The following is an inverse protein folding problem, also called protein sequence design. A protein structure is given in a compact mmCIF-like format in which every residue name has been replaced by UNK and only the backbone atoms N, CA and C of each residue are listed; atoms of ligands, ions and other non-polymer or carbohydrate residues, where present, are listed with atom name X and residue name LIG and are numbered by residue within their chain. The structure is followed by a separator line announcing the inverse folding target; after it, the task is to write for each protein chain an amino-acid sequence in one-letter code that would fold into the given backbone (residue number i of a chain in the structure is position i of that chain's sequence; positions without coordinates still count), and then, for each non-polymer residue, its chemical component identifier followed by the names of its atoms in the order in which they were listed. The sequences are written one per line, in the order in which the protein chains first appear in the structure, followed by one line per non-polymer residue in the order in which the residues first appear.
data_IF_928394931501
#
_entry.id   IF_928394931501
#
_cell.length_a   1.000
_cell.length_b   1.000
_cell.length_c   1.000
_cell.angle_alpha   90.00
_cell.angle_beta   90.00
_cell.angle_gamma   90.00
#
_symmetry.space_group_name_H-M   'P 1'
#
loop_
_entity.id
_entity.type
_entity.pdbx_description
1 polymer ?
#
# COMPACT_ATOMS: atom_id res chain seq x y z
N UNK A 1 -3.55 25.47 18.01
CA UNK A 1 -1.64 25.51 17.06
C UNK A 1 -1.63 25.09 15.97
N UNK A 2 -1.84 25.53 15.14
CA UNK A 2 -1.26 24.91 13.79
C UNK A 2 0.05 24.74 13.51
N UNK A 3 0.53 23.37 13.61
CA UNK A 3 1.77 22.66 13.50
C UNK A 3 2.83 23.02 12.37
N UNK A 4 2.12 24.02 11.35
CA UNK A 4 2.22 24.16 10.02
C UNK A 4 3.30 25.51 10.13
N UNK A 5 2.81 26.38 11.38
CA UNK A 5 3.84 27.98 11.22
C UNK A 5 4.90 27.40 12.51
N UNK A 6 4.86 26.65 13.18
CA UNK A 6 6.28 26.16 13.29
C UNK A 6 7.03 25.50 12.74
N UNK A 7 6.82 25.04 11.79
CA UNK A 7 7.61 24.02 11.34
C UNK A 7 8.31 24.95 9.61
N UNK A 8 7.61 25.87 9.11
CA UNK A 8 8.13 26.60 8.25
C UNK A 8 9.66 27.30 8.66
N UNK A 9 9.60 27.66 9.79
CA UNK A 9 10.77 28.93 10.61
C UNK A 9 12.07 27.35 10.39
N UNK A 10 12.11 26.74 10.55
CA UNK A 10 13.02 24.92 10.69
C UNK A 10 13.01 24.20 9.13
N UNK A 11 12.05 24.31 8.36
CA UNK A 11 12.36 24.14 7.07
C UNK A 11 12.97 25.19 6.16
N UNK A 12 12.54 26.59 5.97
CA UNK A 12 13.52 27.48 5.86
C UNK A 12 15.12 27.98 5.98
N UNK A 13 15.45 26.98 7.11
CA UNK A 13 16.64 27.08 7.82
C UNK A 13 17.45 25.50 7.24
N UNK A 14 16.58 24.69 6.94
CA UNK A 14 17.71 23.34 5.81
C UNK A 14 17.61 22.67 7.26
N UNK A 15 17.05 23.06 8.77
CA UNK A 15 17.57 22.13 9.43
C UNK A 15 16.73 20.55 9.85
N UNK A 16 15.57 20.50 9.33
CA UNK A 16 15.01 19.74 9.46
C UNK A 16 14.74 18.88 7.53
N UNK A 17 14.56 18.28 7.53
CA UNK A 17 14.68 16.93 6.28
C UNK A 17 13.18 16.17 6.98
N UNK A 18 11.89 16.07 5.91
CA UNK A 18 10.49 15.92 6.27
C UNK A 18 10.40 14.95 4.50
N UNK A 19 9.71 13.71 5.05
CA UNK A 19 8.68 13.48 3.73
C UNK A 19 7.52 13.05 4.01
N UNK A 20 6.84 13.75 3.49
CA UNK A 20 5.32 14.20 3.54
C UNK A 20 4.77 12.66 2.51
N UNK A 21 3.51 11.91 3.09
CA UNK A 21 2.85 10.83 2.61
C UNK A 21 1.32 11.54 2.73
N UNK A 22 0.87 12.30 1.59
CA UNK A 22 -0.62 12.57 1.43
C UNK A 22 -1.05 11.89 0.46
N UNK A 23 -2.59 12.38 0.03
CA UNK A 23 -3.12 12.48 -1.31
C UNK A 23 -3.00 13.45 -1.76
N UNK A 24 -3.27 13.62 -3.34
CA UNK A 24 -3.40 14.29 -4.13
C UNK A 24 -4.23 15.72 -3.76
N UNK A 25 -5.85 15.49 -3.03
CA UNK A 25 -6.65 16.08 -2.99
C UNK A 25 -6.12 17.21 -1.63
N UNK A 26 -5.68 16.52 -0.64
CA UNK A 26 -5.31 16.93 0.66
C UNK A 26 -3.77 17.84 -0.13
N UNK A 27 -2.90 17.31 -0.80
CA UNK A 27 -1.64 18.38 -1.16
C UNK A 27 -2.59 19.38 -1.91
N UNK A 28 -3.06 19.57 -2.82
CA UNK A 28 -3.75 20.69 -3.05
C UNK A 28 -4.36 21.97 -2.55
N UNK A 29 -4.96 21.33 -1.14
CA UNK A 29 -6.17 21.87 -0.09
C UNK A 29 -4.73 22.70 0.66
N UNK A 30 -3.84 21.97 1.22
CA UNK A 30 -3.21 22.10 2.23
C UNK A 30 -1.78 22.56 2.10
N UNK A 31 -0.79 22.29 0.77
CA UNK A 31 0.43 22.81 0.42
C UNK A 31 0.51 23.77 -0.77
N UNK A 32 -0.46 23.30 -1.89
CA UNK A 32 -0.51 23.86 -3.15
C UNK A 32 -0.78 25.89 -2.85
N UNK A 33 -1.71 26.14 -1.58
CA UNK A 33 -1.85 27.70 -1.50
C UNK A 33 -1.14 28.01 -0.72
N UNK A 34 0.05 27.58 -0.05
CA UNK A 34 1.34 28.10 0.41
C UNK A 34 2.36 28.26 -0.37
N UNK A 35 2.92 29.48 -0.54
CA UNK A 35 3.89 29.12 -2.02
C UNK A 35 5.06 29.03 -1.40
N UNK A 36 5.60 28.99 -0.14
CA UNK A 36 6.83 28.91 0.92
C UNK A 36 7.02 26.93 0.45
N UNK A 37 5.66 26.57 1.13
CA UNK A 37 5.87 25.39 1.11
C UNK A 37 6.09 24.82 -0.50
N UNK A 38 5.32 24.78 -1.36
CA UNK A 38 4.80 24.80 -2.13
C UNK A 38 7.02 24.80 -2.99
N UNK A 39 7.79 25.38 -2.83
CA UNK A 39 8.83 25.42 -3.53
C UNK A 39 10.07 25.13 -2.65
N UNK A 40 9.35 24.23 -1.40
CA UNK A 40 10.59 23.63 -0.88
C UNK A 40 10.20 21.87 -0.60
N UNK A 41 9.17 21.42 -1.19
CA UNK A 41 8.65 20.57 -1.09
C UNK A 41 9.05 20.17 -2.64
N UNK A 42 9.48 18.86 -3.12
CA UNK A 42 9.69 18.01 -4.09
C UNK A 42 8.39 17.43 -4.29
N UNK A 43 7.96 17.63 -5.61
CA UNK A 43 6.54 16.22 -5.30
C UNK A 43 6.86 15.02 -6.50
N UNK A 44 6.69 14.22 -5.63
CA UNK A 44 6.84 12.60 -6.06
C UNK A 44 5.57 11.97 -5.97
N UNK A 45 4.87 11.73 -7.52
CA UNK A 45 4.07 11.12 -7.81
C UNK A 45 3.98 9.54 -7.49
N UNK A 46 3.22 9.13 -6.82
CA UNK A 46 3.45 7.45 -6.88
C UNK A 46 2.00 6.86 -7.09
N UNK A 47 2.32 6.36 -8.13
CA UNK A 47 1.25 5.81 -8.63
C UNK A 47 0.45 4.81 -8.13
N UNK A 48 -0.54 3.94 -8.20
CA UNK A 48 -0.69 2.45 -7.74
C UNK A 48 -0.30 1.62 -8.77
N UNK A 49 0.31 0.47 -7.74
CA UNK A 49 1.36 -0.55 -8.18
C UNK A 49 0.29 -1.42 -9.55
N UNK A 50 1.10 -2.09 -10.43
CA UNK A 50 0.23 -2.85 -11.60
C UNK A 50 -0.23 -4.42 -10.56
N UNK A 51 -1.05 -4.64 -10.81
CA UNK A 51 -1.30 -6.48 -10.82
C UNK A 51 0.34 -7.36 -10.64
N UNK A 52 0.94 -6.89 -11.73
CA UNK A 52 2.40 -8.44 -11.70
C UNK A 52 3.38 -7.30 -10.68
N UNK A 53 3.65 -6.09 -10.82
CA UNK A 53 4.36 -5.77 -9.37
C UNK A 53 3.41 -6.26 -8.02
N UNK A 54 2.19 -6.09 -7.94
CA UNK A 54 1.60 -6.46 -6.44
C UNK A 54 2.37 -8.19 -6.29
N UNK A 55 1.51 -8.64 -7.66
CA UNK A 55 2.17 -10.26 -7.41
C UNK A 55 3.48 -10.45 -6.90
N UNK A 56 4.32 -9.50 -7.68
CA UNK A 56 6.20 -9.90 -7.58
C UNK A 56 6.20 -9.41 -5.97
N UNK A 57 5.39 -8.29 -4.86
CA UNK A 57 5.63 -7.97 -3.60
C UNK A 57 5.28 -9.03 -2.71
N UNK A 58 3.98 -9.63 -3.40
CA UNK A 58 3.52 -10.62 -2.38
C UNK A 58 4.45 -11.85 -2.81
N UNK A 59 5.00 -12.66 -3.86
CA UNK A 59 5.75 -13.48 -3.59
C UNK A 59 7.01 -13.23 -2.97
N UNK A 60 7.28 -12.06 -2.61
CA UNK A 60 8.41 -11.62 -1.67
C UNK A 60 8.03 -11.89 -0.28
N UNK A 61 6.64 -11.07 0.30
CA UNK A 61 6.46 -11.17 1.28
C UNK A 61 5.50 -12.64 1.91
N UNK A 62 5.46 -13.49 0.72
CA UNK A 62 4.83 -14.84 1.24
C UNK A 62 5.32 -15.46 2.22
N UNK A 63 6.71 -15.49 2.43
CA UNK A 63 7.82 -16.59 3.71
C UNK A 63 7.15 -16.01 5.23
N UNK A 64 6.88 -14.87 5.43
CA UNK A 64 6.59 -13.79 6.01
C UNK A 64 4.90 -14.06 6.50
N UNK A 65 4.25 -14.23 6.11
CA UNK A 65 2.78 -14.42 5.86
C UNK A 65 2.92 -15.73 6.24
N UNK A 66 3.38 -17.02 5.28
CA UNK A 66 3.41 -18.10 5.89
C UNK A 66 3.51 -18.40 7.50
N UNK A 67 4.83 -17.78 7.99
CA UNK A 67 5.04 -17.88 9.23
C UNK A 67 4.13 -17.38 10.06
N UNK A 68 3.67 -16.29 9.47
CA UNK A 68 2.60 -15.40 10.34
C UNK A 68 1.39 -16.53 11.13
N UNK A 69 0.78 -17.02 9.52
CA UNK A 69 -0.32 -17.84 10.00
C UNK A 69 -0.41 -19.48 9.59
N UNK A 70 0.80 -19.39 9.80
CA UNK A 70 1.18 -21.03 10.00
C UNK A 70 0.41 -21.68 8.41
N UNK A 71 0.53 -21.17 7.48
CA UNK A 71 -0.41 -22.04 5.97
C UNK A 71 0.64 -21.95 4.93
N UNK A 72 0.96 -22.92 4.12
CA UNK A 72 1.70 -22.55 2.70
C UNK A 72 1.03 -22.17 2.08
N UNK A 73 1.41 -20.86 0.96
CA UNK A 73 0.68 -20.41 0.31
C UNK A 73 1.43 -20.88 -1.16
N UNK A 74 0.36 -21.23 -2.31
CA UNK A 74 0.63 -21.71 -3.75
C UNK A 74 1.10 -20.20 -4.26
N UNK A 75 1.62 -20.05 -5.30
CA UNK A 75 2.03 -19.07 -6.36
C UNK A 75 0.86 -18.69 -6.89
N UNK A 76 -0.25 -19.96 -7.32
CA UNK A 76 -0.95 -19.44 -7.74
C UNK A 76 -2.52 -18.82 -7.53
N UNK A 77 -2.40 -19.18 -6.09
CA UNK A 77 -3.45 -18.31 -5.11
C UNK A 77 -3.50 -17.31 -5.06
N UNK A 78 -1.94 -16.62 -4.98
CA UNK A 78 -1.51 -15.22 -4.94
C UNK A 78 -2.00 -14.63 -6.02
N UNK A 79 -1.45 -14.97 -7.58
CA UNK A 79 -2.05 -14.66 -8.77
C UNK A 79 -3.41 -14.67 -8.66
N UNK A 80 -4.35 -15.65 -8.15
CA UNK A 80 -5.70 -15.45 -8.50
C UNK A 80 -6.68 -14.33 -7.32
N UNK A 81 -5.73 -13.97 -6.34
CA UNK A 81 -6.22 -13.13 -5.46
C UNK A 81 -5.99 -11.73 -5.73
N UNK A 82 -4.32 -11.45 -6.63
CA UNK A 82 -4.45 -10.27 -7.25
C UNK A 82 -5.92 -9.63 -8.15
N UNK A 83 -5.65 -11.08 -9.30
CA UNK A 83 -6.68 -10.34 -9.93
C UNK A 83 -8.06 -10.50 -9.74
N UNK A 84 -8.66 -10.98 -8.56
CA UNK A 84 -10.01 -11.03 -8.52
C UNK A 84 -10.27 -9.89 -7.42
N UNK A 85 -9.08 -9.32 -6.51
CA UNK A 85 -8.91 -8.15 -5.77
C UNK A 85 -9.19 -6.96 -6.80
N UNK A 86 -8.28 -7.14 -8.15
CA UNK A 86 -8.47 -5.62 -9.03
C UNK A 86 -10.05 -6.10 -9.53
N UNK A 87 -10.00 -6.49 -9.80
CA UNK A 87 -11.69 -6.52 -10.32
C UNK A 87 -13.04 -6.60 -9.39
N UNK A 88 -12.90 -7.06 -8.60
CA UNK A 88 -14.04 -6.87 -7.49
C UNK A 88 -14.12 -5.80 -6.64
N UNK A 89 -12.80 -5.55 -5.93
CA UNK A 89 -13.03 -4.54 -5.21
C UNK A 89 -12.21 -3.05 -5.33
N UNK A 90 -12.73 -2.32 -5.81
CA UNK A 90 -13.11 -1.01 -6.38
C UNK A 90 -12.72 0.14 -5.55
N UNK A 91 -13.16 -0.05 -4.41
CA UNK A 91 -13.02 0.85 -3.43
C UNK A 91 -12.21 1.04 -2.52
N UNK A 92 -10.62 0.53 -2.63
CA UNK A 92 -9.43 0.88 -2.16
C UNK A 92 -8.23 1.01 -3.07
N UNK A 93 -6.63 0.55 -2.87
CA UNK A 93 -5.84 0.94 -3.78
C UNK A 93 -5.08 -0.77 -3.80
N UNK A 94 -4.47 -0.66 -4.44
CA UNK A 94 -2.99 -1.81 -4.55
C UNK A 94 -2.21 -0.94 -3.69
N UNK A 95 -1.28 -1.67 -3.01
CA UNK A 95 -1.39 -3.26 -2.66
C UNK A 95 -2.01 -3.60 -1.36
N UNK A 96 -3.14 -2.68 -0.68
CA UNK A 96 -3.66 -2.59 0.50
C UNK A 96 -4.93 -3.73 0.12
N UNK A 97 -5.29 -3.81 -0.86
CA UNK A 97 -6.89 -4.55 -1.47
C UNK A 97 -6.15 -6.20 -1.09
N UNK A 98 -5.14 -6.40 -1.52
CA UNK A 98 -5.07 -8.02 -1.50
C UNK A 98 -4.48 -8.28 -0.18
N UNK A 99 -4.28 -7.76 0.75
CA UNK A 99 -3.83 -8.07 2.28
C UNK A 99 -5.36 -8.52 2.97
N UNK A 100 -6.40 -7.56 2.71
CA UNK A 100 -7.63 -8.72 3.29
C UNK A 100 -7.90 -9.39 2.23
N UNK A 101 -8.02 -9.56 1.09
CA UNK A 101 -8.95 -10.16 0.04
C UNK A 101 -7.78 -11.41 0.27
N UNK A 102 -6.54 -11.32 -0.27
CA UNK A 102 -6.18 -12.56 0.83
C UNK A 102 -5.90 -13.29 1.77
N UNK A 103 -6.41 -12.74 2.60
CA UNK A 103 -6.81 -13.97 4.13
C UNK A 103 -7.88 -14.34 3.59
N UNK A 104 -9.03 -14.23 3.26
CA UNK A 104 -9.90 -14.74 3.39
C UNK A 104 -10.20 -15.85 1.63
N UNK A 105 -9.17 -15.43 0.52
CA UNK A 105 -9.03 -16.59 -0.27
C UNK A 105 -8.06 -17.62 -0.31
N UNK A 106 -6.58 -16.93 0.64
CA UNK A 106 -5.86 -18.45 1.62
C UNK A 106 -6.75 -19.25 2.02
N UNK A 107 -7.70 -18.75 2.64
CA UNK A 107 -8.11 -19.40 4.01
C UNK A 107 -9.15 -20.59 3.31
N UNK A 108 -9.70 -19.85 2.15
CA UNK A 108 -10.70 -20.86 1.11
C UNK A 108 -9.68 -22.22 0.39
N UNK A 109 -8.58 -21.77 0.04
CA UNK A 109 -8.07 -23.01 -0.55
C UNK A 109 -6.79 -23.30 0.42
N UNK A 110 -6.82 -23.06 1.46
CA UNK A 110 -6.07 -23.78 2.76
C UNK A 110 -6.85 -25.02 3.01
N UNK A 111 -8.54 -24.77 2.82
CA UNK A 111 -9.27 -25.67 2.97
C UNK A 111 -9.24 -26.69 2.11
N UNK A 112 -9.59 -26.18 1.10
CA UNK A 112 -9.61 -27.36 -0.10
C UNK A 112 -8.66 -28.22 -0.37
N UNK A 113 -7.48 -27.79 -0.30
CA UNK A 113 -6.40 -28.53 0.21
C UNK A 113 -6.35 -29.53 1.23
N UNK A 114 -7.07 -29.33 2.33
CA UNK A 114 -6.79 -30.08 3.65
C UNK A 114 -8.05 -31.43 2.93
N UNK A 115 -8.74 -31.03 2.17
CA UNK A 115 -10.01 -32.11 1.91
C UNK A 115 -9.41 -33.05 1.11
N UNK A 116 -8.61 -33.08 0.03
CA UNK A 116 -7.91 -33.53 -0.96
C UNK A 116 -7.49 -34.63 -0.46
N UNK A 117 -7.38 -35.50 0.23
CA UNK A 117 -6.39 -36.24 1.40
C UNK A 117 -6.91 -37.41 1.74
N UNK A 118 -8.21 -37.31 1.63
CA UNK A 118 -8.64 -38.70 1.65
C UNK A 118 -9.13 -39.39 0.24
#
# INVERSE_FOLDING_TARGET
MDAGNLLKPVLGRGELRCIGATTLDEYCKYIEKDPALERRFQQIYVDQPTVGDTISKLCGLRKRYELHHGVRISAGALVEAAMLSDRYNSGRFLPDKVGVAGYNVLQLFGQQSAQAKD
#
